data_IF_440133735023
#
_entry.id   IF_440133735023
#
_cell.length_a   1.000
_cell.length_b   1.000
_cell.length_c   1.000
_cell.angle_alpha   90.00
_cell.angle_beta   90.00
_cell.angle_gamma   90.00
#
_symmetry.space_group_name_H-M   'P 1'
#
loop_
_entity.id
_entity.type
_entity.pdbx_description
1 polymer ?
#
# COMPACT_ATOMS: atom_id res chain seq x y z
N UNK A 1 -31.53 -15.38 -5.11
CA UNK A 1 -30.29 -15.90 -4.04
C UNK A 1 -28.95 -16.27 -4.41
N UNK A 2 -29.14 -16.85 -5.71
CA UNK A 2 -27.21 -16.84 -6.13
C UNK A 2 -26.70 -15.66 -6.20
N UNK A 3 -26.90 -14.83 -6.75
CA UNK A 3 -26.24 -13.27 -6.74
C UNK A 3 -25.53 -13.03 -5.87
N UNK A 4 -25.96 -12.97 -4.37
CA UNK A 4 -25.68 -12.98 -3.14
C UNK A 4 -24.84 -13.88 -2.18
N UNK A 5 -24.45 -15.47 -2.87
CA UNK A 5 -23.84 -16.14 -2.54
C UNK A 5 -22.74 -16.22 -3.45
N UNK A 6 -22.97 -15.45 -4.48
CA UNK A 6 -21.31 -15.33 -5.16
C UNK A 6 -20.24 -14.46 -4.61
N UNK A 7 -21.39 -12.87 -4.65
CA UNK A 7 -20.67 -11.88 -4.20
C UNK A 7 -20.45 -12.17 -2.60
N UNK A 8 -20.84 -12.56 -1.74
CA UNK A 8 -19.97 -13.07 0.15
C UNK A 8 -19.08 -14.12 -0.64
N UNK A 9 -19.18 -14.97 -1.93
CA UNK A 9 -17.49 -15.81 -1.81
C UNK A 9 -16.58 -14.72 -2.72
N UNK A 10 -16.77 -14.08 -3.62
CA UNK A 10 -15.65 -13.19 -3.97
C UNK A 10 -15.31 -12.28 -3.04
N UNK A 11 -16.11 -11.79 -1.91
CA UNK A 11 -15.64 -10.57 -0.88
C UNK A 11 -14.67 -11.33 -0.22
N UNK A 12 -14.72 -13.34 0.11
CA UNK A 12 -14.07 -14.07 0.83
C UNK A 12 -12.60 -14.18 0.03
N UNK A 13 -12.74 -14.51 -0.82
CA UNK A 13 -11.25 -14.35 -2.05
C UNK A 13 -11.05 -13.00 -2.06
N UNK A 14 -11.21 -12.18 -2.30
CA UNK A 14 -10.38 -11.09 -2.20
C UNK A 14 -9.29 -10.48 -1.35
N UNK A 15 -10.31 -10.68 0.28
CA UNK A 15 -9.73 -10.32 1.42
C UNK A 15 -8.44 -11.68 1.90
N UNK A 16 -8.93 -12.57 1.41
CA UNK A 16 -7.36 -13.75 1.03
C UNK A 16 -6.59 -13.35 0.39
N UNK A 17 -6.69 -12.71 -0.79
CA UNK A 17 -5.68 -12.17 -2.17
C UNK A 17 -4.80 -11.07 -1.43
N UNK A 18 -5.78 -10.35 -0.90
CA UNK A 18 -5.28 -8.73 0.15
C UNK A 18 -4.00 -9.35 1.20
N UNK A 19 -4.36 -10.49 2.20
CA UNK A 19 -3.96 -10.75 3.08
C UNK A 19 -2.34 -11.43 2.33
N UNK A 20 -2.26 -12.33 1.14
CA UNK A 20 -1.03 -12.66 0.35
C UNK A 20 -0.51 -11.78 -0.20
N UNK A 21 -0.69 -10.81 -0.76
CA UNK A 21 -0.33 -9.53 -1.71
C UNK A 21 0.51 -8.49 -0.19
N UNK A 22 -0.12 -8.17 0.71
CA UNK A 22 0.35 -7.18 1.52
C UNK A 22 1.74 -6.60 1.98
N UNK A 23 2.23 -8.36 2.44
CA UNK A 23 3.48 -8.13 2.74
C UNK A 23 4.63 -8.03 1.40
N UNK A 24 4.19 -8.33 0.47
CA UNK A 24 5.05 -8.13 -0.70
C UNK A 24 4.80 -6.77 -0.72
N UNK A 25 3.67 -5.71 -0.95
CA UNK A 25 3.31 -4.34 -1.53
C UNK A 25 4.09 -3.59 -0.52
N UNK A 26 4.46 -4.18 0.69
CA UNK A 26 5.12 -3.07 2.02
C UNK A 26 6.82 -3.50 1.43
N UNK A 27 7.26 -4.64 1.04
CA UNK A 27 8.61 -4.87 1.16
C UNK A 27 9.06 -3.97 -0.24
N UNK A 28 7.77 -4.32 -1.13
CA UNK A 28 8.42 -3.22 -2.54
C UNK A 28 8.70 -1.95 -2.01
N UNK A 29 7.81 -1.02 -1.14
CA UNK A 29 7.80 0.07 -0.73
C UNK A 29 8.96 0.27 -0.14
N UNK A 30 9.25 -0.50 1.08
CA UNK A 30 9.95 -0.45 1.91
C UNK A 30 11.18 -0.22 1.02
N UNK A 31 11.95 -1.02 0.34
CA UNK A 31 12.49 -1.10 -0.92
C UNK A 31 13.08 0.23 -1.56
N UNK A 32 11.97 1.27 -1.73
CA UNK A 32 12.33 1.91 -2.18
C UNK A 32 12.74 3.33 -1.16
N UNK A 33 11.93 2.99 -0.14
CA UNK A 33 12.38 3.80 1.03
C UNK A 33 13.63 3.86 1.57
N UNK A 34 14.35 2.58 1.59
CA UNK A 34 15.83 2.71 1.89
C UNK A 34 16.50 2.48 0.36
N UNK A 35 15.80 2.74 -0.55
CA UNK A 35 16.55 3.42 -1.68
C UNK A 35 16.85 4.98 -1.98
N UNK A 36 15.98 5.43 -1.05
CA UNK A 36 16.22 7.12 -0.67
C UNK A 36 17.35 7.63 0.33
N UNK A 37 16.56 6.55 1.61
CA UNK A 37 17.50 6.85 2.46
C UNK A 37 19.17 6.71 2.32
N UNK A 38 19.69 5.43 1.14
CA UNK A 38 20.98 5.42 0.34
C UNK A 38 21.30 6.48 -0.23
N UNK A 39 20.60 7.20 -0.87
CA UNK A 39 20.82 8.22 -1.68
C UNK A 39 21.10 9.48 -1.15
N UNK A 40 20.41 9.64 0.23
CA UNK A 40 20.80 10.49 0.96
C UNK A 40 22.24 10.61 2.01
N UNK A 41 22.52 9.15 1.83
CA UNK A 41 24.16 9.08 2.81
C UNK A 41 25.12 9.07 1.96
N UNK A 42 24.80 8.94 0.85
CA UNK A 42 26.09 8.84 -0.03
C UNK A 42 25.91 10.01 -1.11
N UNK A 43 25.22 11.71 -0.30
CA UNK A 43 25.63 12.89 -1.19
C UNK A 43 26.59 13.73 -0.57
N UNK A 44 27.50 13.55 -1.22
CA UNK A 44 29.00 14.60 -0.91
C UNK A 44 28.74 15.95 -0.64
N UNK A 45 28.04 16.58 -1.48
CA UNK A 45 27.51 17.71 -1.38
C UNK A 45 27.05 18.34 0.16
N UNK A 46 26.73 17.26 0.83
CA UNK A 46 26.03 17.49 2.79
C UNK A 46 26.86 17.12 3.61
N UNK A 47 26.55 18.11 4.49
CA UNK A 47 27.68 18.03 5.68
C UNK A 47 26.90 16.46 6.51
N UNK A 48 27.82 15.96 7.30
CA UNK A 48 27.13 14.91 7.63
C UNK A 48 25.96 14.78 8.47
N UNK A 49 25.83 16.45 9.33
CA UNK A 49 24.92 16.91 10.07
C UNK A 49 23.07 16.96 9.26
N UNK A 50 23.51 17.15 8.25
CA UNK A 50 22.42 17.62 7.42
C UNK A 50 22.18 16.38 7.04
N UNK A 51 23.01 15.29 6.42
CA UNK A 51 22.53 14.18 5.89
C UNK A 51 21.89 13.68 7.29
N UNK A 52 22.32 13.56 8.41
CA UNK A 52 21.62 12.67 9.49
C UNK A 52 20.16 13.20 10.01
N UNK A 53 19.75 14.76 9.93
CA UNK A 53 18.62 14.97 9.84
C UNK A 53 17.81 14.70 8.79
N UNK A 54 18.21 14.95 7.58
CA UNK A 54 17.36 14.69 6.30
C UNK A 54 17.11 12.84 6.52
N UNK A 55 18.23 11.73 6.45
CA UNK A 55 17.37 10.70 7.00
C UNK A 55 16.48 10.54 8.15
N UNK A 56 16.71 10.98 9.47
CA UNK A 56 15.84 11.26 10.16
C UNK A 56 14.60 11.76 9.89
N UNK A 57 14.26 12.81 9.22
CA UNK A 57 12.97 13.05 9.03
C UNK A 57 12.04 12.22 7.70
N UNK A 58 12.99 11.58 7.32
CA UNK A 58 12.24 10.30 6.14
C UNK A 58 12.26 9.49 6.91
N UNK A 59 12.76 9.06 7.91
CA UNK A 59 12.71 7.70 8.44
C UNK A 59 11.01 7.79 9.59
N UNK A 60 11.26 9.12 10.16
CA UNK A 60 9.85 9.73 10.66
C UNK A 60 8.50 9.77 9.66
N UNK A 61 8.74 10.37 8.74
CA UNK A 61 7.60 10.71 7.80
C UNK A 61 7.26 9.30 7.22
N UNK A 62 8.01 8.33 6.85
CA UNK A 62 7.76 7.28 5.95
C UNK A 62 7.16 6.06 6.97
N UNK A 63 7.70 5.88 7.92
CA UNK A 63 7.65 5.03 9.00
C UNK A 63 5.39 4.58 9.67
N UNK A 64 5.03 6.33 9.12
CA UNK A 64 3.43 6.40 8.98
C UNK A 64 3.01 6.01 7.71
N UNK A 65 3.27 5.76 6.84
CA UNK A 65 2.95 5.23 5.43
C UNK A 65 2.20 3.64 5.82
N UNK A 66 0.62 3.35 5.24
CA UNK A 66 0.27 2.01 5.13
C UNK A 66 1.15 1.14 4.27
N UNK A 67 2.54 1.94 3.50
CA UNK A 67 3.43 0.70 2.85
C UNK A 67 4.55 0.66 4.19
N UNK A 68 4.18 0.80 5.00
CA UNK A 68 4.55 -0.07 6.67
C UNK A 68 3.96 -0.34 7.47
N UNK A 69 2.80 0.04 8.01
CA UNK A 69 2.58 0.34 9.54
C UNK A 69 1.56 -0.72 8.70
N UNK A 70 0.65 -1.05 7.75
CA UNK A 70 -0.53 -1.14 7.72
C UNK A 70 -0.70 -2.74 7.91
N UNK A 71 -1.93 -3.13 8.85
CA UNK A 71 -1.98 -4.59 9.74
C UNK A 71 -3.22 -4.51 8.58
N UNK A 72 -3.40 -6.29 8.72
CA UNK A 72 -4.36 -7.06 8.15
C UNK A 72 -5.68 -6.15 8.72
N UNK A 73 -6.64 -5.31 7.64
CA UNK A 73 -8.29 -4.47 8.31
C UNK A 73 -8.82 -5.85 8.45
N UNK A 74 -9.92 -5.93 8.98
CA UNK A 74 -11.32 -6.57 8.49
C UNK A 74 -11.12 -6.97 7.41
N UNK A 75 -12.08 -7.43 6.86
CA UNK A 75 -12.96 -7.44 5.76
C UNK A 75 -14.07 -6.72 5.00
N UNK A 76 -14.57 -6.17 6.11
CA UNK A 76 -15.15 -5.13 5.85
C UNK A 76 -14.68 -3.51 5.86
N UNK A 77 -13.16 -3.62 6.28
CA UNK A 77 -12.68 -2.08 6.02
C UNK A 77 -11.75 -2.38 4.26
N UNK A 78 -11.32 -3.97 3.90
CA UNK A 78 -10.53 -3.76 2.63
C UNK A 78 -10.72 -2.93 1.48
N UNK A 79 -12.19 -2.26 1.52
CA UNK A 79 -11.98 -1.35 0.54
C UNK A 79 -11.28 -0.19 0.56
N UNK A 80 -11.45 0.36 2.16
CA UNK A 80 -10.83 1.61 2.51
C UNK A 80 -9.00 1.65 2.66
N UNK A 81 -8.29 -0.35 3.26
CA UNK A 81 -7.20 -0.46 3.10
C UNK A 81 -6.32 -0.44 1.83
N UNK A 82 -7.17 -0.85 0.77
CA UNK A 82 -6.71 -0.29 -0.75
C UNK A 82 -6.56 0.70 -1.01
N UNK A 83 -7.65 1.59 -0.48
CA UNK A 83 -7.87 2.87 -1.48
C UNK A 83 -6.49 4.01 -0.34
N UNK A 84 -6.78 3.53 0.82
CA UNK A 84 -5.19 3.89 1.42
C UNK A 84 -3.54 3.76 1.07
N UNK A 85 -3.59 2.23 0.33
CA UNK A 85 -2.43 2.14 -0.45
C UNK A 85 -2.46 2.75 -1.93
N UNK A 86 -3.61 2.61 -2.28
CA UNK A 86 -3.52 3.54 -3.50
C UNK A 86 -3.21 4.97 -3.40
N UNK A 87 -3.75 5.54 -2.68
CA UNK A 87 -3.49 7.41 -1.85
C UNK A 87 -2.24 7.60 -2.11
N UNK A 88 -1.54 6.49 -1.19
CA UNK A 88 0.33 7.06 -0.90
C UNK A 88 1.31 5.86 -1.52
N UNK A 89 0.20 5.85 -2.66
CA UNK A 89 1.41 5.24 -3.98
C UNK A 89 2.19 3.79 -3.61
N UNK A 90 1.37 2.95 -2.61
CA UNK A 90 1.98 2.01 -2.45
C UNK A 90 2.12 0.91 -3.24
N UNK A 91 0.79 0.96 -4.36
CA UNK A 91 0.41 0.25 -4.42
C UNK A 91 -0.18 0.82 -5.88
N UNK A 92 -0.62 0.44 -7.07
CA UNK A 92 -1.22 0.59 -8.38
C UNK A 92 -2.58 0.02 -8.88
N UNK A 93 -3.41 0.40 -9.26
CA UNK A 93 -4.62 -0.31 -9.74
C UNK A 93 -4.18 -1.28 -10.65
N UNK A 94 -3.31 -1.60 -11.44
CA UNK A 94 -2.46 -2.32 -12.43
C UNK A 94 -2.06 -3.72 -11.19
N UNK A 95 -1.94 -3.45 -9.81
CA UNK A 95 -1.62 -4.42 -8.68
C UNK A 95 -3.17 -5.08 -8.40
N UNK A 96 -4.24 -4.68 -9.05
CA UNK A 96 -5.21 -5.22 -8.07
C UNK A 96 -5.74 -6.00 -9.64
N UNK A 97 -4.96 -6.80 -10.22
CA UNK A 97 -6.06 -7.45 -11.67
C UNK A 97 -6.52 -8.51 -11.12
N UNK A 98 -5.58 -9.28 -10.25
CA UNK A 98 -6.74 -10.55 -9.66
C UNK A 98 -7.95 -10.78 -9.07
N UNK A 99 -8.37 -9.28 -8.21
CA UNK A 99 -9.51 -9.33 -7.86
C UNK A 99 -10.50 -9.01 -8.53
N UNK A 100 -11.41 -9.85 -7.67
CA UNK A 100 -12.82 -9.69 -8.67
C UNK A 100 -13.40 -7.92 -9.42
N UNK A 101 -14.12 -8.28 -10.25
CA UNK A 101 -14.21 -6.97 -11.39
C UNK A 101 -15.31 -6.48 -10.42
N UNK A 102 -15.93 -6.94 -9.34
CA UNK A 102 -17.33 -6.15 -8.60
C UNK A 102 -16.34 -5.36 -7.74
N UNK A 103 -15.12 -5.84 -6.86
CA UNK A 103 -14.12 -5.07 -6.48
C UNK A 103 -13.42 -3.95 -6.79
N UNK A 104 -12.92 -4.28 -8.01
CA UNK A 104 -12.32 -3.38 -8.72
C UNK A 104 -12.66 -2.23 -9.37
N UNK A 105 -14.15 -2.01 -9.52
CA UNK A 105 -14.99 -1.07 -10.21
C UNK A 105 -15.29 -0.22 -8.96
N UNK A 106 -15.76 -0.79 -7.33
CA UNK A 106 -15.68 0.00 -6.53
C UNK A 106 -15.00 0.53 -6.39
N UNK A 107 -13.69 -0.05 -6.21
CA UNK A 107 -12.29 1.18 -5.93
C UNK A 107 -11.91 2.15 -6.63
N UNK A 108 -12.61 1.79 -8.01
CA UNK A 108 -12.56 3.11 -9.33
C UNK A 108 -13.38 4.08 -9.24
N UNK A 109 -14.70 3.61 -8.78
CA UNK A 109 -15.86 4.51 -8.13
C UNK A 109 -15.42 5.41 -7.52
N UNK A 110 -14.70 5.17 -6.52
CA UNK A 110 -13.87 6.56 -5.71
C UNK A 110 -12.72 6.93 -5.72
N UNK A 111 -12.02 6.42 -6.52
CA UNK A 111 -10.81 7.18 -7.01
C UNK A 111 -10.87 8.34 -8.02
N UNK A 112 -12.33 7.85 -8.79
CA UNK A 112 -12.88 9.25 -10.42
C UNK A 112 -13.53 9.81 -9.16
N UNK A 113 -14.44 10.22 -8.05
CA UNK A 113 -14.71 10.94 -7.13
C UNK A 113 -13.88 12.28 -6.61
#
# INVERSE_FOLDING_TARGET
MEYLSEFKQNQKSDYKLFKEKLPLWQENYMAKVCEKIQKLTINDEKSAADKFWAIEKTIFKEKKNPGVLMEIPSISNLLYAILDLLNHKVIKMEDLVDFSEEFKEKVEKIQNL
#
